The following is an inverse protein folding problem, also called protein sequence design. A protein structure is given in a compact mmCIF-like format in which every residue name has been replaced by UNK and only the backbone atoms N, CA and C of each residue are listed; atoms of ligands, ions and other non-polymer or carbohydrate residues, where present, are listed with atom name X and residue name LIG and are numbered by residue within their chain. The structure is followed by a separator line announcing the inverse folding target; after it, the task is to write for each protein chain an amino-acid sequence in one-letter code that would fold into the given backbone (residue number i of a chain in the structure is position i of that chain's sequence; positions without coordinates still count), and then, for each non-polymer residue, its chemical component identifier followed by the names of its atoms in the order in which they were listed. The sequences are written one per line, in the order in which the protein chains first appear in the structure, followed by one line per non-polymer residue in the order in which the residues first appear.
data_IF_281005834973
#
_entry.id   IF_281005834973
#
_cell.length_a   1.000
_cell.length_b   1.000
_cell.length_c   1.000
_cell.angle_alpha   90.00
_cell.angle_beta   90.00
_cell.angle_gamma   90.00
#
_symmetry.space_group_name_H-M   'P 1'
#
loop_
_entity.id
_entity.type
_entity.pdbx_description
1 polymer ?
#
# COMPACT_ATOMS: atom_id res chain seq x y z
N UNK A 1 8.13 12.39 20.82
CA UNK A 1 7.36 13.37 20.35
C UNK A 1 8.44 12.48 19.11
N UNK A 2 8.29 12.15 18.12
CA UNK A 2 9.42 11.79 16.58
C UNK A 2 9.22 13.16 16.01
N UNK A 3 10.41 13.75 15.43
CA UNK A 3 9.88 14.43 14.34
C UNK A 3 9.73 14.31 13.15
N UNK A 4 8.74 14.89 12.54
CA UNK A 4 8.98 14.64 10.93
C UNK A 4 9.66 15.01 9.95
N UNK A 5 10.25 14.30 9.32
CA UNK A 5 11.25 14.90 8.55
C UNK A 5 11.06 14.51 6.70
N UNK A 6 11.30 16.37 6.53
CA UNK A 6 10.83 16.03 4.97
C UNK A 6 11.79 16.46 4.37
N UNK A 7 12.07 16.12 2.94
CA UNK A 7 13.33 16.80 2.24
C UNK A 7 13.08 16.12 0.69
N UNK A 8 13.64 16.58 -0.30
CA UNK A 8 13.98 16.04 -1.51
C UNK A 8 14.83 14.81 -1.71
N UNK A 9 14.58 13.40 -2.26
CA UNK A 9 15.34 12.51 -2.52
C UNK A 9 16.63 13.24 -2.95
N UNK A 10 16.72 14.18 -3.82
CA UNK A 10 17.72 14.32 -4.78
C UNK A 10 19.06 15.54 -3.82
N UNK A 11 18.54 16.26 -2.51
CA UNK A 11 19.41 16.88 -1.26
C UNK A 11 20.35 15.41 -0.90
N UNK A 12 20.95 15.35 -1.16
CA UNK A 12 21.86 14.19 -0.42
C UNK A 12 22.38 14.24 0.77
N UNK A 13 23.16 15.06 1.05
CA UNK A 13 23.00 15.44 2.82
C UNK A 13 21.85 15.26 3.43
N UNK A 14 20.79 16.09 3.62
CA UNK A 14 19.72 16.08 4.08
C UNK A 14 19.15 14.29 4.19
N UNK A 15 18.99 13.76 2.41
CA UNK A 15 18.68 12.21 2.99
C UNK A 15 19.86 11.79 3.56
N UNK A 16 20.87 11.80 3.61
CA UNK A 16 21.97 11.13 4.49
C UNK A 16 21.41 11.00 5.92
N UNK A 17 21.51 12.69 6.93
CA UNK A 17 20.69 12.84 7.73
C UNK A 17 19.37 12.01 8.33
N UNK A 18 18.77 12.06 7.53
CA UNK A 18 17.28 11.15 7.53
C UNK A 18 16.99 9.99 7.79
N UNK A 19 18.61 9.22 6.34
CA UNK A 19 18.39 8.03 6.78
C UNK A 19 19.53 7.60 8.32
N UNK A 20 19.88 8.15 8.69
CA UNK A 20 21.05 8.40 10.13
C UNK A 20 19.91 8.33 10.92
N UNK A 21 18.94 8.60 11.00
CA UNK A 21 17.30 9.34 12.25
C UNK A 21 17.08 7.82 11.71
N UNK A 22 16.43 6.97 10.48
CA UNK A 22 15.51 6.28 10.12
C UNK A 22 16.02 5.29 10.65
N UNK A 23 17.44 4.79 10.22
CA UNK A 23 18.05 3.35 10.23
C UNK A 23 17.98 3.22 11.88
N UNK A 24 18.48 4.04 13.07
CA UNK A 24 18.27 3.91 14.38
C UNK A 24 17.36 3.56 14.89
N UNK A 25 16.37 4.50 14.39
CA UNK A 25 14.91 4.01 14.77
C UNK A 25 14.45 2.54 14.48
N UNK A 26 15.14 1.66 13.65
CA UNK A 26 14.88 0.60 12.29
C UNK A 26 15.65 -0.19 12.60
N UNK A 27 16.41 -1.00 13.53
CA UNK A 27 17.78 -0.88 13.46
C UNK A 27 18.13 -2.18 12.51
N UNK A 28 16.91 -3.21 12.18
CA UNK A 28 16.91 -3.97 10.94
C UNK A 28 16.68 -3.33 9.62
N UNK A 29 16.23 -2.29 9.38
CA UNK A 29 16.06 -1.64 7.88
C UNK A 29 17.03 -0.67 7.34
N UNK A 30 17.77 -1.12 6.02
CA UNK A 30 18.77 -0.17 5.52
C UNK A 30 17.96 0.65 4.58
N UNK A 31 18.03 2.08 4.52
CA UNK A 31 17.40 3.09 3.39
C UNK A 31 18.58 3.53 2.29
N UNK A 32 18.12 3.28 1.01
CA UNK A 32 19.57 3.36 0.14
C UNK A 32 18.31 4.47 -1.13
N UNK A 33 19.28 5.11 -1.80
CA UNK A 33 18.78 5.80 -3.75
C UNK A 33 20.01 4.72 -4.31
N UNK A 34 18.85 4.45 -5.37
CA UNK A 34 19.79 3.40 -6.53
C UNK A 34 19.36 3.97 -7.80
N UNK A 35 20.39 4.64 -8.47
CA UNK A 35 20.37 5.24 -10.09
C UNK A 35 20.86 4.03 -10.42
N UNK A 36 19.71 3.73 -11.78
CA UNK A 36 20.09 2.52 -12.75
C UNK A 36 19.95 3.73 -14.16
N UNK A 37 21.49 3.38 -14.88
CA UNK A 37 21.70 4.11 -16.16
C UNK A 37 22.17 2.94 -17.09
N UNK A 38 21.12 2.48 -18.28
CA UNK A 38 21.83 0.88 -18.83
C UNK A 38 21.76 -0.22 -17.71
N UNK A 39 22.13 -1.03 -18.35
CA UNK A 39 22.19 -2.10 -18.11
C UNK A 39 23.04 -2.24 -16.73
N UNK A 40 21.99 -3.00 -15.48
CA UNK A 40 22.37 -3.11 -14.08
C UNK A 40 22.01 -4.48 -13.96
N UNK A 41 22.07 -5.10 -12.53
CA UNK A 41 21.64 -6.34 -11.43
C UNK A 41 20.88 -5.76 -10.33
N UNK A 42 20.11 -5.45 -9.99
CA UNK A 42 19.16 -4.96 -8.94
C UNK A 42 19.53 -6.25 -8.05
N UNK A 43 20.10 -6.41 -6.65
CA UNK A 43 19.91 -7.41 -5.76
C UNK A 43 19.65 -6.77 -4.32
N UNK A 44 19.50 -8.10 -3.29
CA UNK A 44 19.79 -7.45 -1.73
C UNK A 44 21.26 -6.52 -1.61
N UNK A 45 21.48 -6.02 -0.48
CA UNK A 45 22.92 -5.59 -0.37
C UNK A 45 23.09 -6.28 0.97
N UNK A 46 22.38 -6.94 1.79
CA UNK A 46 23.05 -7.63 3.35
C UNK A 46 22.45 -9.01 3.33
N UNK A 47 22.22 -9.48 1.85
CA UNK A 47 21.24 -10.74 2.59
C UNK A 47 19.68 -10.92 2.31
N UNK A 48 19.05 -9.58 2.50
CA UNK A 48 17.21 -9.48 3.18
C UNK A 48 16.92 -9.49 1.93
N UNK A 49 15.36 -8.98 2.59
CA UNK A 49 14.42 -8.28 1.46
C UNK A 49 14.75 -6.90 1.29
N UNK A 50 14.91 -6.75 -0.20
CA UNK A 50 14.95 -5.64 -0.66
C UNK A 50 14.14 -4.46 -1.24
N UNK A 51 13.23 -4.17 -1.51
CA UNK A 51 11.73 -3.12 -1.91
C UNK A 51 12.99 -2.33 -2.63
N UNK A 52 12.71 -1.88 -4.21
CA UNK A 52 12.83 -0.82 -4.85
C UNK A 52 11.88 -0.04 -5.37
N UNK A 53 11.12 1.34 -4.85
CA UNK A 53 10.11 1.90 -5.56
C UNK A 53 11.01 2.81 -6.14
N UNK A 54 10.39 2.82 -7.44
CA UNK A 54 10.84 3.74 -8.33
C UNK A 54 9.89 5.06 -8.63
N UNK A 55 10.30 6.34 -8.05
CA UNK A 55 10.08 7.41 -8.15
C UNK A 55 10.52 8.44 -9.38
N UNK A 56 11.10 8.09 -10.17
CA UNK A 56 11.16 8.52 -11.46
C UNK A 56 12.20 7.80 -12.55
N UNK A 57 12.15 8.24 -14.44
CA UNK A 57 12.48 7.59 -15.00
C UNK A 57 11.73 6.44 -15.50
N UNK A 58 12.20 5.48 -16.48
CA UNK A 58 11.95 4.65 -17.32
C UNK A 58 13.10 3.17 -17.52
N UNK A 59 12.08 2.29 -17.33
CA UNK A 59 12.93 1.16 -17.92
C UNK A 59 12.51 -0.19 -18.06
N UNK A 60 13.45 -1.61 -17.99
CA UNK A 60 12.56 -2.42 -18.36
C UNK A 60 13.25 -3.41 -17.06
N UNK A 61 12.66 -4.56 -16.67
CA UNK A 61 13.44 -5.43 -15.67
C UNK A 61 12.57 -6.88 -17.15
N UNK A 62 13.60 -7.64 -16.40
CA UNK A 62 13.69 -8.83 -17.17
C UNK A 62 12.91 -9.62 -16.29
N UNK A 63 11.84 -10.11 -16.86
CA UNK A 63 10.89 -11.39 -16.06
C UNK A 63 11.12 -12.65 -16.91
N UNK A 64 11.83 -14.09 -16.05
CA UNK A 64 11.88 -15.10 -16.98
C UNK A 64 10.83 -15.91 -16.88
N UNK A 65 10.71 -16.50 -18.16
CA UNK A 65 9.91 -17.64 -17.92
C UNK A 65 9.79 -18.68 -15.94
N UNK A 66 8.09 -19.26 -15.93
CA UNK A 66 7.93 -19.60 -14.74
C UNK A 66 8.10 -18.38 -13.93
N UNK A 67 8.50 -17.02 -13.83
CA UNK A 67 7.93 -15.84 -13.29
C UNK A 67 6.43 -15.94 -13.11
N UNK A 68 5.88 -15.94 -11.40
CA UNK A 68 4.76 -15.84 -10.74
C UNK A 68 4.56 -14.48 -10.10
N UNK A 69 3.03 -14.62 -11.12
CA UNK A 69 2.63 -12.92 -10.03
C UNK A 69 0.74 -13.25 -10.04
N UNK A 70 0.87 -11.84 -9.20
CA UNK A 70 -0.27 -12.13 -8.42
C UNK A 70 -1.27 -10.35 -9.56
N UNK A 71 -0.74 -10.32 -10.79
CA UNK A 71 -0.84 -9.23 -11.73
C UNK A 71 -2.37 -9.51 -12.57
N UNK A 72 -2.65 -8.86 -13.10
CA UNK A 72 -3.55 -8.47 -14.02
C UNK A 72 -5.12 -8.95 -14.29
N UNK A 73 -5.38 -8.29 -12.80
CA UNK A 73 -6.93 -7.94 -12.15
C UNK A 73 -6.79 -6.04 -12.68
N UNK A 74 -6.00 -5.37 -13.25
CA UNK A 74 -5.90 -4.02 -13.64
C UNK A 74 -6.50 -3.57 -15.06
N UNK A 75 -5.20 -3.96 -15.80
CA UNK A 75 -5.22 -3.74 -17.39
C UNK A 75 -4.69 -5.51 -17.22
N UNK A 76 -5.03 -6.44 -18.09
CA UNK A 76 -4.40 -7.61 -18.91
C UNK A 76 -3.19 -7.72 -19.30
N UNK A 77 -2.49 -8.63 -18.39
CA UNK A 77 -1.29 -8.88 -18.71
C UNK A 77 -0.77 -9.43 -19.98
N UNK A 78 0.43 -9.50 -20.67
CA UNK A 78 0.51 -9.63 -22.16
C UNK A 78 0.28 -11.29 -21.94
N UNK A 79 0.51 -11.50 -23.79
CA UNK A 79 0.08 -12.41 -23.88
C UNK A 79 0.91 -13.82 -23.71
N UNK A 80 2.15 -13.67 -23.06
CA UNK A 80 3.14 -14.36 -22.90
C UNK A 80 2.72 -14.95 -20.92
N UNK A 81 1.69 -14.46 -20.47
CA UNK A 81 1.28 -15.00 -19.21
C UNK A 81 -0.10 -15.46 -19.69
N UNK A 82 0.08 -16.96 -18.68
CA UNK A 82 -1.07 -17.81 -18.44
C UNK A 82 -1.56 -17.74 -17.08
N UNK A 83 -2.93 -17.49 -16.62
CA UNK A 83 -3.29 -18.02 -15.33
C UNK A 83 -3.34 -19.53 -15.10
N UNK A 84 -2.73 -19.29 -13.96
CA UNK A 84 -2.51 -20.65 -13.12
C UNK A 84 -3.77 -21.28 -12.94
N UNK A 85 -4.47 -22.13 -12.93
CA UNK A 85 -5.29 -23.63 -12.70
C UNK A 85 -5.74 -23.05 -11.34
N UNK A 86 -7.22 -23.07 -11.31
CA UNK A 86 -7.78 -22.38 -10.13
C UNK A 86 -7.76 -23.81 -9.37
N UNK A 87 -7.09 -23.46 -7.96
CA UNK A 87 -6.73 -24.56 -6.45
C UNK A 87 -8.89 -24.92 -6.46
N UNK A 88 -9.11 -26.31 -6.00
CA UNK A 88 -10.42 -26.49 -6.15
C UNK A 88 -10.89 -26.12 -4.62
N UNK A 89 -10.39 -26.08 -3.78
CA UNK A 89 -11.10 -25.46 -2.67
C UNK A 89 -10.73 -23.60 -2.79
N UNK A 90 -10.86 -23.08 -3.53
CA UNK A 90 -10.92 -21.84 -3.48
C UNK A 90 -11.74 -22.03 -4.75
N UNK A 91 -11.79 -22.72 -5.86
CA UNK A 91 -13.18 -22.97 -6.88
C UNK A 91 -14.66 -23.54 -6.22
N UNK A 92 -14.48 -24.45 -4.76
CA UNK A 92 -15.72 -24.24 -4.00
C UNK A 92 -16.20 -23.57 -3.36
N UNK A 93 -15.18 -22.43 -2.80
CA UNK A 93 -15.32 -21.18 -1.78
C UNK A 93 -15.79 -20.07 -3.05
N UNK A 94 -15.59 -19.76 -3.92
CA UNK A 94 -16.27 -19.08 -5.21
C UNK A 94 -17.37 -19.17 -5.27
N UNK A 95 -17.91 -20.88 -5.89
CA UNK A 95 -18.99 -21.35 -6.15
C UNK A 95 -20.13 -20.65 -5.36
N UNK A 96 -19.58 -21.33 -3.70
CA UNK A 96 -20.56 -21.01 -2.65
C UNK A 96 -20.67 -20.18 -2.58
N UNK A 97 -19.86 -18.60 -2.81
CA UNK A 97 -20.09 -17.04 -2.46
C UNK A 97 -21.10 -16.60 -3.68
N UNK A 98 -20.80 -17.22 -4.71
CA UNK A 98 -21.36 -16.32 -5.92
C UNK A 98 -23.05 -17.27 -5.72
N UNK A 99 -23.55 -17.96 -5.32
CA UNK A 99 -24.84 -18.97 -5.19
C UNK A 99 -25.45 -18.03 -3.74
N UNK A 100 -24.28 -17.51 -3.06
CA UNK A 100 -24.89 -17.45 -1.36
C UNK A 100 -24.74 -16.14 -1.39
N UNK A 101 -24.49 -15.11 -2.41
CA UNK A 101 -24.33 -13.72 -2.34
C UNK A 101 -25.71 -13.23 -2.26
N UNK A 102 -27.43 -13.06 -2.39
CA UNK A 102 -27.88 -12.47 -1.87
C UNK A 102 -28.28 -12.72 -0.22
N UNK A 103 -27.50 -13.87 -0.13
CA UNK A 103 -27.24 -13.78 2.00
C UNK A 103 -25.75 -12.57 2.70
N UNK A 104 -25.36 -12.02 1.84
CA UNK A 104 -24.46 -11.61 2.05
C UNK A 104 -24.81 -9.83 2.53
N UNK A 105 -24.31 -9.22 3.71
CA UNK A 105 -24.92 -8.09 4.23
C UNK A 105 -24.34 -7.26 3.15
N UNK A 106 -25.05 -6.13 2.93
CA UNK A 106 -25.15 -4.82 2.24
C UNK A 106 -23.85 -4.54 2.07
N UNK A 107 -23.48 -4.15 3.53
CA UNK A 107 -21.89 -3.44 3.25
C UNK A 107 -20.67 -4.54 2.86
N UNK A 108 -21.10 -5.67 3.73
CA UNK A 108 -19.83 -7.05 2.95
C UNK A 108 -19.85 -7.41 1.24
N UNK A 109 -21.22 -6.60 0.30
CA UNK A 109 -21.49 -7.51 -1.07
C UNK A 109 -20.08 -6.65 -1.79
N UNK A 110 -19.97 -5.47 -1.49
CA UNK A 110 -19.24 -4.88 -2.23
C UNK A 110 -17.80 -5.47 -2.43
N UNK A 111 -17.12 -5.71 -1.63
CA UNK A 111 -15.73 -6.39 -1.12
C UNK A 111 -15.96 -7.83 -1.91
N UNK A 112 -17.24 -8.33 -1.20
CA UNK A 112 -17.45 -10.12 -1.99
C UNK A 112 -17.20 -10.40 -3.49
N UNK A 113 -18.31 -9.02 -4.20
CA UNK A 113 -18.48 -8.90 -5.53
C UNK A 113 -17.07 -8.57 -6.12
N UNK A 114 -16.57 -7.93 -5.86
CA UNK A 114 -14.84 -7.37 -5.94
C UNK A 114 -14.50 -8.54 -5.96
N UNK A 115 -14.31 -9.52 -5.37
CA UNK A 115 -13.58 -11.00 -5.25
C UNK A 115 -13.34 -11.91 -6.15
N UNK A 116 -15.23 -11.75 -6.09
CA UNK A 116 -16.26 -12.79 -7.48
C UNK A 116 -15.82 -12.41 -9.00
N UNK A 117 -15.39 -11.23 -9.46
CA UNK A 117 -15.33 -10.26 -10.55
C UNK A 117 -14.05 -10.75 -11.35
N UNK A 118 -13.28 -11.12 -10.37
CA UNK A 118 -11.69 -11.82 -10.81
C UNK A 118 -11.96 -13.38 -11.38
N UNK A 119 -12.92 -13.57 -11.03
CA UNK A 119 -13.00 -15.22 -11.23
C UNK A 119 -14.19 -15.09 -12.91
N UNK A 120 -13.59 -15.58 -13.90
CA UNK A 120 -13.99 -15.15 -15.01
C UNK A 120 -13.43 -16.77 -16.06
N UNK A 121 -14.00 -17.16 -17.12
CA UNK A 121 -13.67 -17.95 -18.26
C UNK A 121 -12.27 -18.55 -18.33
N UNK A 122 -11.77 -16.93 -18.02
CA UNK A 122 -10.23 -17.43 -18.34
C UNK A 122 -9.12 -18.03 -16.26
N UNK A 123 -9.74 -17.85 -15.61
CA UNK A 123 -9.08 -17.98 -14.85
C UNK A 123 -9.63 -17.34 -13.34
N UNK A 124 -8.96 -17.41 -12.22
CA UNK A 124 -8.96 -16.24 -11.30
C UNK A 124 -8.06 -15.77 -11.29
N UNK A 125 -7.79 -14.24 -11.47
CA UNK A 125 -6.28 -13.64 -11.97
C UNK A 125 -6.66 -12.60 -10.61
N UNK A 126 -4.94 -11.89 -9.79
CA UNK A 126 -5.08 -10.72 -9.30
C UNK A 126 -5.08 -10.94 -7.76
N UNK A 127 -4.45 -10.37 -6.56
CA UNK A 127 -4.81 -10.39 -5.57
C UNK A 127 -6.06 -9.43 -5.42
N UNK A 128 -6.17 -10.08 -3.40
CA UNK A 128 -7.52 -10.01 -3.34
C UNK A 128 -7.67 -9.44 -1.65
N UNK A 129 -6.35 -9.38 -1.25
CA UNK A 129 -6.07 -9.25 0.41
C UNK A 129 -6.41 -7.25 0.37
N UNK A 130 -6.48 -6.87 -0.33
CA UNK A 130 -6.96 -5.43 -0.23
C UNK A 130 -8.84 -5.63 -0.07
N UNK A 131 -9.35 -6.23 -0.46
CA UNK A 131 -11.06 -6.73 -0.51
C UNK A 131 -11.24 -7.11 0.80
N UNK A 132 -10.11 -8.00 1.40
CA UNK A 132 -10.37 -8.56 2.98
C UNK A 132 -10.10 -8.11 3.57
N UNK A 133 -9.06 -6.59 3.33
CA UNK A 133 -8.71 -5.88 4.43
C UNK A 133 -9.88 -5.00 4.69
N UNK A 134 -10.73 -4.87 3.87
CA UNK A 134 -12.02 -4.30 3.69
C UNK A 134 -13.23 -4.84 4.39
N UNK A 135 -12.81 -6.36 3.95
CA UNK A 135 -14.08 -6.90 5.12
C UNK A 135 -13.75 -6.83 6.18
N UNK A 136 -12.84 -6.99 7.26
CA UNK A 136 -12.31 -7.37 8.41
C UNK A 136 -12.67 -5.88 9.38
N UNK A 137 -13.05 -4.22 8.33
CA UNK A 137 -13.22 -3.29 8.95
C UNK A 137 -14.61 -3.54 9.52
N UNK A 138 -15.30 -4.01 8.68
CA UNK A 138 -16.86 -4.55 8.44
C UNK A 138 -17.51 -5.11 10.21
N UNK A 139 -18.17 -4.82 10.38
CA UNK A 139 -19.28 -5.67 11.65
C UNK A 139 -19.26 -7.16 10.79
N UNK A 140 -19.09 -8.22 11.59
CA UNK A 140 -20.01 -9.16 11.92
C UNK A 140 -21.11 -9.46 12.44
N UNK A 141 -22.35 -10.44 11.74
CA UNK A 141 -21.64 -11.38 10.75
C UNK A 141 -22.07 -10.87 9.38
N UNK A 142 -21.04 -11.25 8.41
CA UNK A 142 -21.33 -10.19 7.05
C UNK A 142 -22.16 -11.27 6.02
N UNK A 143 -21.83 -12.39 6.99
CA UNK A 143 -23.82 -13.23 5.90
C UNK A 143 -24.71 -13.84 7.09
N UNK A 144 -25.93 -13.80 6.37
CA UNK A 144 -26.87 -14.63 6.78
C UNK A 144 -27.48 -16.16 6.92
N UNK A 145 -26.43 -16.25 6.40
CA UNK A 145 -25.97 -18.04 6.09
C UNK A 145 -24.89 -18.13 6.17
N UNK A 146 -24.46 -19.20 7.39
CA UNK A 146 -23.14 -20.03 8.36
C UNK A 146 -22.38 -20.38 7.18
N UNK A 147 -23.07 -20.96 6.16
CA UNK A 147 -22.27 -21.42 4.86
C UNK A 147 -21.39 -20.69 4.29
N UNK A 148 -22.32 -19.52 4.12
CA UNK A 148 -21.86 -18.28 3.31
C UNK A 148 -20.65 -17.74 4.00
N UNK A 149 -20.77 -17.06 5.32
CA UNK A 149 -19.61 -16.86 6.66
C UNK A 149 -18.82 -17.68 6.35
N UNK A 150 -18.70 -18.83 6.45
CA UNK A 150 -17.71 -19.75 6.70
C UNK A 150 -16.91 -19.62 5.05
N UNK A 151 -17.45 -19.56 4.02
CA UNK A 151 -16.79 -19.05 2.85
C UNK A 151 -15.80 -18.06 2.54
N UNK A 152 -16.52 -17.52 3.11
CA UNK A 152 -16.16 -15.67 3.12
C UNK A 152 -14.85 -16.13 4.02
N UNK A 153 -14.92 -16.01 5.69
CA UNK A 153 -13.75 -16.35 6.36
C UNK A 153 -12.71 -17.43 5.63
N UNK A 154 -12.86 -18.20 4.78
CA UNK A 154 -12.04 -19.39 4.04
C UNK A 154 -10.85 -18.38 3.38
N UNK A 155 -11.79 -17.28 2.48
CA UNK A 155 -10.87 -16.40 1.27
C UNK A 155 -9.48 -16.23 2.10
N UNK A 156 -9.73 -15.41 3.48
CA UNK A 156 -8.61 -15.07 4.65
C UNK A 156 -7.56 -16.27 4.70
N UNK A 157 -7.56 -17.32 4.21
CA UNK A 157 -6.32 -18.65 4.24
C UNK A 157 -6.03 -18.34 2.52
N UNK A 158 -6.54 -18.48 1.61
CA UNK A 158 -6.64 -18.86 0.38
C UNK A 158 -6.08 -17.50 -0.77
N UNK A 159 -5.92 -16.26 0.07
CA UNK A 159 -5.46 -14.85 -0.52
C UNK A 159 -3.95 -14.91 -1.11
N UNK A 160 -2.99 -15.62 -0.24
CA UNK A 160 -1.39 -15.58 -0.16
C UNK A 160 -0.84 -16.26 -1.86
N UNK A 161 -2.08 -17.57 -2.03
CA UNK A 161 -1.55 -18.50 -2.79
C UNK A 161 -2.50 -18.69 -4.35
N UNK A 162 -3.29 -17.11 -4.46
CA UNK A 162 -4.69 -17.12 -5.49
C UNK A 162 -4.05 -16.33 -6.35
N UNK A 163 -4.92 -16.51 -7.37
CA UNK A 163 -4.78 -15.28 -8.51
C UNK A 163 -3.81 -15.04 -9.40
N UNK A 164 -2.50 -16.37 -9.15
CA UNK A 164 -1.62 -16.00 -9.94
C UNK A 164 -1.48 -16.45 -11.42
N UNK A 165 -0.63 -15.52 -12.56
CA UNK A 165 -0.20 -15.67 -13.61
C UNK A 165 1.15 -16.28 -13.60
N UNK A 166 1.33 -17.40 -14.59
CA UNK A 166 2.96 -17.81 -14.48
C UNK A 166 3.11 -17.25 -16.22
N UNK A 167 4.55 -16.40 -16.19
CA UNK A 167 5.37 -16.17 -17.81
C UNK A 167 5.58 -17.50 -18.02
N UNK A 168 5.44 -17.15 -19.86
CA UNK A 168 6.05 -18.75 -20.50
C UNK A 168 7.05 -17.96 -21.34
N UNK A 169 7.85 -16.82 -21.11
CA UNK A 169 8.91 -16.56 -21.99
C UNK A 169 9.62 -15.57 -21.15
N UNK A 170 10.88 -15.79 -20.98
CA UNK A 170 11.89 -14.49 -21.06
C UNK A 170 11.54 -13.21 -22.08
N UNK A 171 10.99 -12.25 -20.85
CA UNK A 171 11.41 -10.76 -21.77
C UNK A 171 11.86 -9.91 -20.83
N UNK A 172 12.03 -8.58 -21.10
CA UNK A 172 12.09 -7.36 -20.53
C UNK A 172 10.57 -6.80 -20.80
N UNK A 173 10.60 -6.71 -19.47
CA UNK A 173 8.85 -5.79 -19.46
C UNK A 173 8.93 -4.47 -18.75
N UNK A 174 8.19 -3.53 -19.62
CA UNK A 174 8.54 -2.11 -19.05
C UNK A 174 8.19 -2.25 -17.54
N UNK A 175 8.88 -1.17 -17.26
CA UNK A 175 8.60 -0.19 -15.53
C UNK A 175 8.67 1.11 -15.59
N UNK A 176 8.09 1.99 -14.83
CA UNK A 176 8.14 2.92 -14.51
C UNK A 176 7.97 3.76 -13.31
N UNK A 177 8.03 4.78 -12.92
CA UNK A 177 7.52 5.44 -11.97
C UNK A 177 5.91 4.89 -11.17
N UNK A 178 6.12 5.00 -10.07
CA UNK A 178 4.99 4.22 -9.12
C UNK A 178 5.16 2.45 -9.08
N UNK A 179 6.11 1.85 -10.18
CA UNK A 179 6.13 0.36 -9.88
C UNK A 179 7.61 -0.15 -8.93
N UNK A 180 6.96 -1.28 -8.78
CA UNK A 180 8.09 -1.55 -7.91
C UNK A 180 8.41 -3.10 -8.35
N UNK A 181 10.01 -3.07 -7.70
CA UNK A 181 10.77 -4.44 -7.67
C UNK A 181 11.30 -4.84 -6.31
N UNK A 182 11.37 -5.96 -6.41
CA UNK A 182 11.86 -6.57 -5.37
C UNK A 182 12.83 -7.73 -5.31
N UNK A 183 14.12 -7.85 -4.44
CA UNK A 183 15.07 -9.04 -4.94
C UNK A 183 15.19 -9.75 -2.89
N UNK A 184 15.17 -10.54 -3.15
CA UNK A 184 15.24 -11.05 -1.77
C UNK A 184 16.24 -11.86 -1.76
N UNK A 185 16.82 -12.34 -0.38
CA UNK A 185 18.11 -12.98 -0.59
C UNK A 185 19.11 -13.40 -1.35
N UNK A 186 19.16 -14.29 -2.06
CA UNK A 186 20.49 -14.49 -3.39
C UNK A 186 19.57 -14.05 -4.66
N UNK A 187 18.41 -13.58 -5.09
CA UNK A 187 17.67 -13.01 -6.19
C UNK A 187 18.25 -11.92 -7.07
N UNK A 188 18.42 -12.26 -8.21
CA UNK A 188 18.85 -10.80 -9.15
C UNK A 188 17.95 -10.75 -9.67
N UNK A 189 17.55 -9.68 -9.65
CA UNK A 189 16.76 -8.72 -11.21
C UNK A 189 17.79 -7.64 -12.32
N UNK A 190 17.97 -8.32 -13.55
CA UNK A 190 18.49 -7.91 -14.44
C UNK A 190 17.68 -6.36 -14.75
N UNK A 191 18.16 -5.45 -14.79
CA UNK A 191 16.95 -4.55 -15.47
C UNK A 191 17.90 -3.71 -16.45
N UNK A 192 17.03 -2.71 -17.42
CA UNK A 192 17.66 -1.95 -18.24
C UNK A 192 17.10 -0.40 -18.50
N UNK A 193 18.02 0.64 -18.48
CA UNK A 193 17.00 1.99 -18.82
C UNK A 193 17.23 3.02 -18.35
N UNK A 194 16.94 4.10 -17.59
CA UNK A 194 17.48 4.98 -16.89
C UNK A 194 16.22 5.37 -15.51
N UNK A 195 16.41 5.19 -14.27
CA UNK A 195 15.51 5.60 -13.52
C UNK A 195 15.93 5.35 -11.84
N UNK A 196 15.26 5.92 -11.24
CA UNK A 196 16.09 5.71 -10.15
C UNK A 196 14.78 5.44 -9.05
N UNK A 197 15.25 5.28 -7.93
CA UNK A 197 14.56 3.84 -6.66
C UNK A 197 14.80 4.54 -5.34
N UNK A 198 13.83 4.48 -4.77
CA UNK A 198 14.21 4.67 -3.36
C UNK A 198 14.25 3.23 -2.65
N UNK A 199 15.25 2.85 -2.05
CA UNK A 199 15.06 1.48 -1.82
C UNK A 199 15.49 0.99 -0.42
N UNK A 200 14.42 0.09 0.16
CA UNK A 200 14.35 -0.10 1.53
C UNK A 200 14.62 -2.02 1.63
N UNK A 201 15.87 -1.88 2.49
CA UNK A 201 15.92 -3.33 3.12
C UNK A 201 15.75 -4.04 4.66
N UNK A 202 14.72 -4.89 4.35
CA UNK A 202 14.74 -5.82 5.69
C UNK A 202 15.79 -7.09 5.72
N UNK A 203 16.79 -6.97 6.32
CA UNK A 203 18.34 -7.68 6.37
C UNK A 203 17.90 -8.63 7.38
N UNK A 204 17.28 -8.73 7.86
CA UNK A 204 16.79 -10.29 8.68
C UNK A 204 15.55 -10.96 8.03
N UNK A 205 15.08 -10.63 6.80
CA UNK A 205 14.31 -11.08 6.02
C UNK A 205 14.57 -11.64 4.52
N UNK A 206 15.52 -13.23 4.40
CA UNK A 206 15.67 -13.63 3.01
C UNK A 206 14.65 -13.80 1.98
N UNK A 207 13.18 -13.46 2.24
CA UNK A 207 11.86 -13.93 1.30
C UNK A 207 11.34 -13.09 1.25
N UNK A 208 10.87 -13.24 -0.10
CA UNK A 208 9.62 -12.40 -0.70
C UNK A 208 8.65 -13.10 -0.31
N UNK A 209 6.88 -12.52 -0.02
CA UNK A 209 5.52 -13.23 -0.35
C UNK A 209 4.80 -12.49 -1.41
N UNK A 210 5.31 -11.78 -1.89
CA UNK A 210 4.97 -11.20 -3.09
C UNK A 210 6.12 -11.40 -4.60
N UNK A 211 5.42 -11.14 -5.61
CA UNK A 211 6.03 -11.57 -6.78
C UNK A 211 7.59 -10.35 -6.96
N UNK A 212 7.99 -10.56 -7.66
CA UNK A 212 9.65 -9.56 -8.05
C UNK A 212 9.38 -8.53 -8.52
N UNK A 213 7.96 -8.00 -8.81
CA UNK A 213 7.64 -6.89 -9.98
C UNK A 213 6.45 -6.84 -9.44
N UNK A 214 5.98 -5.49 -9.16
CA UNK A 214 4.27 -5.14 -8.98
C UNK A 214 4.49 -3.70 -9.71
N UNK A 215 3.82 -4.18 -11.36
CA UNK A 215 3.22 -2.87 -12.24
C UNK A 215 2.02 -2.43 -11.93
N UNK A 216 1.66 -0.96 -12.05
CA UNK A 216 0.87 -0.53 -11.32
C UNK A 216 -0.17 -0.48 -12.23
N UNK A 217 0.23 -0.72 -13.53
CA UNK A 217 -0.90 -0.65 -14.53
C UNK A 217 -1.47 -2.34 -14.76
N UNK A 218 -1.42 -3.32 -14.39
CA UNK A 218 -1.62 -4.25 -14.03
C UNK A 218 -2.26 -4.25 -12.70
N UNK A 219 -2.28 -4.06 -11.32
CA UNK A 219 -2.90 -3.68 -10.59
C UNK A 219 -4.25 -3.33 -10.41
N UNK A 220 -5.53 -4.12 -10.55
CA UNK A 220 -6.62 -3.29 -9.77
C UNK A 220 -6.73 -1.63 -9.18
N UNK A 221 -7.63 -1.03 -9.65
CA UNK A 221 -7.57 0.65 -9.06
C UNK A 221 -9.03 0.42 -7.97
N UNK A 222 -8.05 -0.04 -6.65
CA UNK A 222 -9.37 -0.13 -5.31
C UNK A 222 -9.47 1.45 -5.17
N UNK A 223 -9.44 2.46 -5.70
CA UNK A 223 -9.45 4.34 -5.27
C UNK A 223 -11.50 3.80 -5.34
N UNK A 224 -12.25 3.12 -5.77
CA UNK A 224 -13.27 2.86 -5.32
C UNK A 224 -14.47 3.68 -5.46
N UNK A 225 -14.39 4.14 -6.47
CA UNK A 225 -15.19 5.12 -6.57
C UNK A 225 -15.34 6.10 -6.31
N UNK A 226 -14.87 6.55 -4.94
CA UNK A 226 -15.50 7.59 -4.03
C UNK A 226 -15.47 9.13 -4.80
N UNK A 227 -14.15 9.25 -5.54
CA UNK A 227 -14.13 10.67 -6.09
C UNK A 227 -14.15 10.15 -7.68
N UNK A 228 -14.86 10.40 -8.18
CA UNK A 228 -14.97 10.32 -9.89
C UNK A 228 -14.42 11.58 -10.69
N UNK A 229 -14.39 12.47 -9.73
CA UNK A 229 -14.14 13.74 -10.38
C UNK A 229 -12.82 14.38 -10.26
N UNK A 230 -12.01 13.49 -9.49
CA UNK A 230 -10.33 13.82 -9.51
C UNK A 230 -9.44 12.65 -10.12
N UNK A 231 -9.99 11.87 -11.26
CA UNK A 231 -9.14 10.92 -11.36
C UNK A 231 -8.42 10.22 -10.01
N UNK A 232 -9.78 9.02 -9.64
CA UNK A 232 -9.52 8.26 -8.20
C UNK A 232 -8.24 6.96 -9.20
N UNK A 233 -7.45 7.06 -8.44
CA UNK A 233 -6.08 6.07 -8.56
C UNK A 233 -5.78 5.22 -7.11
N UNK A 234 -5.79 4.08 -6.74
CA UNK A 234 -5.74 3.81 -5.74
C UNK A 234 -5.02 1.77 -5.91
N UNK A 235 -3.72 2.10 -6.13
CA UNK A 235 -2.98 0.68 -6.75
C UNK A 235 -2.74 0.20 -5.17
N UNK A 236 -2.51 -1.17 -5.10
CA UNK A 236 -1.44 -1.38 -3.78
C UNK A 236 -0.65 -2.55 -4.37
N UNK A 237 0.18 -2.24 -4.61
CA UNK A 237 1.78 -2.95 -4.94
C UNK A 237 2.19 -3.72 -3.97
N UNK A 238 2.09 -3.17 -2.50
CA UNK A 238 2.20 -4.49 -0.98
C UNK A 238 0.93 -4.14 -0.47
N UNK A 239 -0.06 -5.36 -0.44
CA UNK A 239 -1.02 -5.45 0.45
C UNK A 239 -0.88 -6.22 1.70
N UNK A 240 -1.60 -5.70 3.12
CA UNK A 240 -1.19 -6.36 4.26
C UNK A 240 -1.83 -7.92 4.05
N UNK A 241 -1.26 -8.65 4.30
CA UNK A 241 -1.94 -10.23 4.05
C UNK A 241 -1.67 -10.35 5.74
N UNK A 242 -2.83 -11.24 6.17
CA UNK A 242 -4.10 -11.85 7.39
C UNK A 242 -2.61 -13.15 8.00
N UNK A 243 -2.18 -13.24 9.18
CA UNK A 243 -1.08 -14.02 9.65
C UNK A 243 -2.41 -15.62 9.39
N UNK A 244 -1.01 -16.27 9.19
CA UNK A 244 -1.77 -18.01 9.64
C UNK A 244 -1.46 -17.71 11.15
N UNK A 245 -2.06 -19.06 11.67
CA UNK A 245 -2.09 -19.75 13.01
C UNK A 245 -0.47 -19.74 13.16
N UNK A 246 -0.17 -18.86 14.50
CA UNK A 246 1.05 -18.62 14.89
C UNK A 246 2.90 -18.09 14.17
N UNK A 247 1.88 -17.11 13.24
CA UNK A 247 3.24 -16.34 12.33
C UNK A 247 2.44 -15.03 13.19
N UNK A 248 3.77 -14.00 13.31
CA UNK A 248 3.55 -12.84 14.03
C UNK A 248 3.71 -11.51 13.26
N UNK A 249 2.73 -11.00 14.01
CA UNK A 249 1.80 -9.50 13.34
C UNK A 249 2.38 -8.82 12.31
N UNK A 250 4.05 -8.36 12.41
CA UNK A 250 4.70 -7.83 11.48
C UNK A 250 5.26 -9.13 10.17
N UNK A 251 5.07 -10.02 10.61
CA UNK A 251 6.56 -10.62 10.31
C UNK A 251 6.24 -10.30 8.65
N UNK A 252 5.33 -11.03 7.48
CA UNK A 252 5.46 -10.78 6.50
C UNK A 252 5.20 -9.29 6.32
N UNK A 253 3.89 -8.39 6.58
CA UNK A 253 4.38 -7.37 6.31
C UNK A 253 5.00 -6.00 7.44
N UNK A 254 6.08 -6.43 6.75
CA UNK A 254 7.03 -5.65 7.70
C UNK A 254 7.26 -4.13 7.06
N UNK A 255 6.54 -4.10 5.45
CA UNK A 255 6.36 -3.14 4.54
C UNK A 255 5.25 -3.34 3.90
N UNK A 256 4.40 -1.86 3.45
CA UNK A 256 3.58 -2.20 2.66
C UNK A 256 3.63 -0.98 2.33
N UNK A 257 2.83 -0.76 0.68
CA UNK A 257 2.96 0.23 -0.14
C UNK A 257 2.07 0.43 -1.10
N UNK A 258 1.55 1.69 -0.97
CA UNK A 258 -0.19 2.19 -2.09
C UNK A 258 0.17 3.37 -2.44
N UNK A 259 0.06 2.66 -3.93
CA UNK A 259 -0.05 4.21 -4.85
C UNK A 259 -1.35 4.79 -4.88
N UNK A 260 -1.24 6.23 -4.48
CA UNK A 260 -2.35 6.48 -4.42
C UNK A 260 -2.70 8.12 -4.78
N UNK A 261 -3.59 8.57 -5.83
CA UNK A 261 -4.13 10.29 -5.72
C UNK A 261 -4.81 10.50 -4.61
N UNK A 262 -4.35 11.76 -3.74
CA UNK A 262 -5.30 11.71 -2.83
C UNK A 262 -5.83 13.43 -2.81
N UNK A 263 -7.01 13.70 -3.36
CA UNK A 263 -7.93 14.79 -3.28
C UNK A 263 -8.01 15.58 -2.01
N UNK A 264 -7.78 16.74 -1.50
CA UNK A 264 -8.14 17.40 -0.77
C UNK A 264 -9.18 16.93 -0.53
N UNK A 265 -10.17 17.05 -0.95
CA UNK A 265 -11.71 16.90 -1.18
C UNK A 265 -12.47 15.50 -0.03
N UNK A 266 -11.52 14.17 -0.16
CA UNK A 266 -12.00 13.05 0.18
C UNK A 266 -10.78 12.51 0.67
N UNK A 267 -9.41 13.30 1.31
CA UNK A 267 -8.54 13.19 2.06
C UNK A 267 -8.65 13.20 3.92
N UNK A 268 -8.79 12.48 4.48
CA UNK A 268 -9.29 12.69 6.16
C UNK A 268 -7.70 12.67 6.75
N UNK A 269 -7.99 13.83 7.79
CA UNK A 269 -7.08 13.92 8.68
C UNK A 269 -7.11 12.41 9.90
N UNK A 270 -5.72 11.89 9.56
CA UNK A 270 -5.25 10.61 10.53
C UNK A 270 -4.24 10.21 11.48
N UNK A 271 -3.48 9.82 12.32
CA UNK A 271 -2.80 9.35 12.76
C UNK A 271 -2.86 8.23 12.94
N UNK A 272 -1.32 7.49 13.40
CA UNK A 272 -0.78 5.89 13.93
C UNK A 272 -0.63 6.43 15.40
N UNK A 273 -1.23 5.20 15.99
CA UNK A 273 -1.02 5.47 17.66
C UNK A 273 0.77 5.47 17.92
N UNK A 274 0.96 6.36 18.92
CA UNK A 274 2.34 6.17 19.47
C UNK A 274 2.92 4.90 20.25
N UNK A 275 1.63 3.85 20.60
CA UNK A 275 1.57 2.72 21.26
C UNK A 275 1.01 1.71 20.29
N UNK A 276 2.10 0.18 20.54
CA UNK A 276 1.33 -0.64 19.53
C UNK A 276 0.01 -1.14 19.77
N UNK A 277 -0.92 -1.03 18.82
CA UNK A 277 -1.98 -1.73 19.08
C UNK A 277 -2.16 -3.14 18.79
N UNK A 278 -2.36 -3.77 19.53
CA UNK A 278 -2.40 -5.54 19.63
C UNK A 278 -0.93 -5.93 19.58
N UNK A 279 -0.44 -6.97 18.87
CA UNK A 279 0.86 -7.60 18.39
C UNK A 279 1.73 -6.53 17.95
N UNK A 280 3.07 -7.06 18.30
CA UNK A 280 4.04 -6.19 16.98
C UNK A 280 4.22 -5.15 17.28
N UNK A 281 4.46 -4.22 16.21
CA UNK A 281 5.57 -2.43 16.61
C UNK A 281 4.49 -1.67 16.22
N UNK A 282 5.09 -0.41 16.48
CA UNK A 282 3.97 0.82 16.26
C UNK A 282 4.27 0.97 14.84
N UNK A 283 3.15 1.70 14.15
CA UNK A 283 3.38 2.09 12.73
C UNK A 283 3.90 3.36 12.05
N UNK A 284 4.91 3.57 11.49
CA UNK A 284 5.48 4.85 10.75
C UNK A 284 4.70 4.81 9.55
N UNK A 285 4.46 5.80 8.74
CA UNK A 285 4.18 5.88 7.31
C UNK A 285 5.36 7.20 6.94
N UNK A 286 5.33 6.53 5.57
CA UNK A 286 6.37 7.72 4.54
C UNK A 286 5.21 7.62 3.06
N UNK A 287 5.90 9.11 2.97
CA UNK A 287 5.64 9.74 2.00
C UNK A 287 6.41 9.41 0.74
N UNK A 288 6.77 9.23 -0.62
CA UNK A 288 7.11 9.02 -1.92
C UNK A 288 6.37 9.64 -3.00
N UNK A 289 6.50 11.27 -2.87
CA UNK A 289 6.12 11.64 -4.35
C UNK A 289 6.19 11.62 -5.53
N UNK A 290 5.26 11.03 -6.27
CA UNK A 290 5.60 10.81 -7.69
C UNK A 290 5.15 11.79 -8.46
N UNK A 291 5.66 11.93 -9.59
CA UNK A 291 4.66 12.62 -10.99
C UNK A 291 3.64 12.25 -11.35
N UNK A 292 2.22 13.15 -11.01
CA UNK A 292 1.01 12.51 -11.88
C UNK A 292 0.92 12.44 -13.40
N UNK A 293 1.87 12.92 -13.72
CA UNK A 293 1.77 12.78 -15.43
C UNK A 293 2.64 11.48 -15.95
N UNK A 294 3.05 10.72 -15.03
CA UNK A 294 3.72 9.16 -15.33
C UNK A 294 1.96 8.27 -15.54
N UNK A 295 1.01 8.73 -15.33
CA UNK A 295 -0.49 8.37 -15.01
C UNK A 295 -1.43 8.75 -15.53
N UNK A 296 -0.87 10.36 -16.08
CA UNK A 296 -1.55 10.86 -16.93
C UNK A 296 -3.24 11.48 -15.76
N UNK A 297 -2.38 11.80 -14.59
CA UNK A 297 -3.61 12.58 -13.54
C UNK A 297 -3.60 13.43 -13.89
N UNK A 298 -5.00 13.97 -13.94
CA UNK A 298 -5.44 15.45 -14.23
C UNK A 298 -4.99 16.25 -12.53
N UNK A 299 -4.11 16.84 -12.24
CA UNK A 299 -4.05 17.82 -10.87
C UNK A 299 -4.74 18.92 -11.10
N UNK A 300 -5.25 19.65 -12.50
CA UNK A 300 -5.97 21.10 -12.11
C UNK A 300 -4.84 22.03 -12.14
N UNK A 301 -3.58 21.87 -11.64
CA UNK A 301 -2.74 22.95 -11.41
C UNK A 301 -2.79 23.23 -9.71
N UNK A 302 -3.40 22.10 -9.26
CA UNK A 302 -3.42 22.23 -7.78
C UNK A 302 -2.55 21.77 -7.39
N UNK A 303 -2.00 22.49 -6.11
CA UNK A 303 -0.58 22.53 -5.24
C UNK A 303 -1.11 21.66 -4.13
N UNK A 304 0.29 20.23 -4.58
CA UNK A 304 0.38 19.39 -3.40
C UNK A 304 0.76 19.52 -2.19
N UNK A 305 0.36 19.46 -1.00
CA UNK A 305 1.05 19.66 0.44
C UNK A 305 0.49 18.46 1.31
N UNK A 306 1.47 18.73 2.26
CA UNK A 306 1.40 18.01 3.50
C UNK A 306 1.08 18.42 4.92
N UNK A 307 0.10 18.78 5.66
CA UNK A 307 -0.73 19.32 6.42
C UNK A 307 -0.05 18.05 7.96
N UNK A 308 0.50 18.69 8.90
CA UNK A 308 0.96 17.66 9.91
C UNK A 308 0.67 18.60 11.42
N UNK A 309 0.25 17.23 12.24
CA UNK A 309 -0.13 18.39 13.50
C UNK A 309 1.03 17.00 14.43
N UNK A 310 2.20 17.95 14.64
CA UNK A 310 3.46 16.66 15.77
C UNK A 310 3.04 16.99 17.20
N UNK A 311 1.82 17.48 17.49
CA UNK A 311 1.51 17.07 18.83
C UNK A 311 -0.07 16.91 18.78
N UNK A 312 -0.67 15.45 19.29
CA UNK A 312 -1.87 15.34 18.90
C UNK A 312 -2.55 15.62 20.76
N UNK A 313 -1.68 16.15 21.35
CA UNK A 313 -2.71 16.95 22.69
C UNK A 313 -3.03 18.68 22.59
N UNK A 314 -2.33 19.14 21.14
CA UNK A 314 -2.68 21.10 21.21
C UNK A 314 -2.64 20.66 19.39
N UNK A 315 -4.01 20.32 18.61
CA UNK A 315 -4.10 19.98 17.62
C UNK A 315 -4.46 21.74 17.44
N UNK A 316 -4.43 22.82 17.88
CA UNK A 316 -3.94 24.32 17.57
C UNK A 316 -2.71 24.42 16.54
N UNK A 317 -1.82 23.36 16.79
CA UNK A 317 -0.34 23.54 16.47
C UNK A 317 -0.53 22.65 15.19
N UNK A 318 0.07 23.05 13.84
CA UNK A 318 0.07 22.49 12.81
C UNK A 318 1.05 23.16 11.81
N UNK A 319 1.70 22.10 10.83
CA UNK A 319 2.70 22.81 9.77
C UNK A 319 1.58 22.22 8.39
N UNK A 320 1.88 23.05 7.48
CA UNK A 320 1.57 22.98 6.02
C UNK A 320 3.05 22.96 5.17
N UNK A 321 3.29 21.92 4.52
CA UNK A 321 4.77 21.49 4.15
C UNK A 321 4.33 21.72 2.11
N UNK A 322 4.62 22.20 1.57
CA UNK A 322 4.57 21.98 0.08
C UNK A 322 5.57 20.72 -0.32
N UNK A 323 4.58 19.75 -1.13
CA UNK A 323 5.14 18.42 -1.90
C UNK A 323 5.47 18.76 -3.62
N UNK A 324 6.54 17.93 -3.84
CA UNK A 324 6.62 18.00 -5.18
C UNK A 324 7.34 16.73 -5.56
N UNK A 325 6.73 16.16 -6.77
CA UNK A 325 7.75 14.46 -7.21
C UNK A 325 9.07 14.41 -6.94
N UNK A 326 9.24 13.46 -6.02
CA UNK A 326 10.85 13.14 -5.52
C UNK A 326 11.01 13.85 -4.18
N UNK A 327 9.87 14.19 -3.32
CA UNK A 327 9.40 15.39 -1.94
C UNK A 327 9.28 13.22 -1.21
N UNK A 328 10.14 13.36 0.21
CA UNK A 328 10.06 12.04 0.31
C UNK A 328 9.98 12.56 1.99
N UNK A 329 8.99 11.87 2.96
CA UNK A 329 8.24 12.18 4.13
C UNK A 329 8.47 11.08 5.24
N UNK A 330 8.98 11.07 5.91
CA UNK A 330 9.17 10.08 7.47
C UNK A 330 8.03 10.63 8.21
N UNK A 331 6.49 10.02 9.08
CA UNK A 331 6.00 10.27 9.45
C UNK A 331 6.24 9.20 11.11
N UNK A 332 6.83 9.75 12.01
CA UNK A 332 6.75 9.05 12.96
C UNK A 332 5.23 8.46 13.64
N UNK A 333 5.33 7.38 14.35
CA UNK A 333 4.34 6.75 15.17
C UNK A 333 3.47 7.81 15.82
N UNK A 334 2.33 8.56 16.24
CA UNK A 334 1.64 9.56 17.25
C UNK A 334 1.64 10.94 16.18
N UNK A 335 2.03 11.19 14.72
CA UNK A 335 1.56 12.22 14.26
C UNK A 335 0.04 12.37 13.44
N UNK A 336 -0.24 13.33 13.86
CA UNK A 336 -1.50 13.64 12.88
C UNK A 336 -0.71 14.19 11.50
N UNK A 337 -1.46 13.77 10.80
CA UNK A 337 -1.14 14.11 9.38
C UNK A 337 -2.32 14.34 8.17
N UNK A 338 -2.30 15.08 6.81
CA UNK A 338 -3.13 15.02 6.14
C UNK A 338 -2.44 15.55 4.73
N UNK A 339 -2.45 14.44 3.84
CA UNK A 339 -2.07 14.88 1.98
C UNK A 339 -2.99 15.38 1.73
N UNK A 340 -2.25 16.46 0.80
CA UNK A 340 -3.39 17.51 -0.19
C UNK A 340 -3.18 17.72 -1.62
N UNK A 341 -3.96 17.14 -2.77
CA UNK A 341 -3.86 17.01 -3.74
C UNK A 341 -2.57 16.21 -4.57
N UNK A 342 -2.23 15.34 -3.37
CA UNK A 342 -0.81 14.97 -3.60
C UNK A 342 -1.07 13.08 -4.55
N UNK A 343 -0.14 12.97 -5.36
CA UNK A 343 0.29 11.58 -6.14
C UNK A 343 1.11 10.90 -5.17
N UNK A 344 1.07 10.33 -4.80
CA UNK A 344 2.30 9.47 -3.63
C UNK A 344 2.41 7.89 -3.51
N UNK A 345 2.84 7.51 -3.33
CA UNK A 345 3.32 6.31 -2.79
C UNK A 345 3.77 6.22 -1.02
N UNK A 346 2.24 6.00 -0.45
CA UNK A 346 2.37 5.87 0.63
C UNK A 346 3.07 4.55 1.11
N UNK A 347 3.87 4.70 1.98
CA UNK A 347 4.78 3.32 2.71
C UNK A 347 4.35 3.15 4.49
N UNK A 348 3.99 1.97 4.63
CA UNK A 348 4.11 2.16 6.40
C UNK A 348 5.16 1.01 6.15
N UNK A 349 5.39 0.94 8.03
CA UNK A 349 6.50 0.12 8.65
C UNK A 349 6.10 -0.14 10.17
N UNK A 350 5.14 -1.30 10.45
CA UNK A 350 5.31 -2.50 9.50
C UNK A 350 3.83 -1.44 8.65
N UNK A 351 3.41 -2.50 7.79
CA UNK A 351 2.50 -2.18 6.52
C UNK A 351 1.04 -1.81 6.96
N UNK A 352 0.24 -1.10 6.25
CA UNK A 352 -1.21 -1.20 6.87
C UNK A 352 -1.61 -1.91 7.23
N UNK A 353 -1.43 -1.86 8.99
CA UNK A 353 -2.26 -3.17 9.93
C UNK A 353 -3.70 -2.65 9.85
N UNK A 354 -4.52 -3.96 9.97
CA UNK A 354 -6.03 -3.37 9.87
C UNK A 354 -6.42 -2.85 11.28
N UNK A 355 -7.27 -1.58 11.71
CA UNK A 355 -8.06 -1.10 12.63
C UNK A 355 -6.17 0.25 13.32
N UNK A 356 -5.71 0.26 12.42
CA UNK A 356 -4.21 0.77 13.34
C UNK A 356 -4.48 2.71 12.44
N UNK A 357 -5.33 2.69 12.12
CA UNK A 357 -5.58 4.28 11.39
C UNK A 357 -6.74 5.13 12.23
N UNK A 358 -6.50 6.14 12.92
CA UNK A 358 -7.55 6.87 13.39
C UNK A 358 -7.58 8.21 13.19
N UNK A 359 -9.15 8.60 12.83
CA UNK A 359 -9.52 9.50 12.37
C UNK A 359 -9.83 10.70 13.01
N UNK A 360 -8.96 12.37 12.73
CA UNK A 360 -8.90 13.25 13.86
C UNK A 360 -9.58 14.22 13.14
N UNK A 361 -10.25 14.26 11.77
CA UNK A 361 -10.91 15.91 11.57
C UNK A 361 -12.27 15.93 12.73
N UNK A 362 -13.15 15.31 13.10
CA UNK A 362 -13.57 15.86 14.49
C UNK A 362 -12.96 16.18 15.55
N UNK A 363 -12.50 15.88 15.72
CA UNK A 363 -11.47 16.22 16.96
C UNK A 363 -10.93 17.40 16.61
N UNK A 364 -10.43 17.70 15.48
CA UNK A 364 -9.86 19.34 15.14
C UNK A 364 -10.73 20.74 15.09
N UNK A 365 -11.66 19.92 14.56
CA UNK A 365 -13.12 20.53 14.61
C UNK A 365 -13.36 21.26 15.77
N UNK A 366 -13.33 20.10 16.41
CA UNK A 366 -14.45 20.49 18.12
C UNK A 366 -13.79 21.20 19.06
N UNK A 367 -11.93 20.62 19.27
CA UNK A 367 -11.19 21.12 20.01
C UNK A 367 -10.60 23.01 19.73
N UNK A 368 -10.82 23.27 18.17
CA UNK A 368 -9.84 24.15 17.66
C UNK A 368 -11.48 25.82 16.88
N UNK A 369 -12.53 24.94 17.43
CA UNK A 369 -13.68 25.58 16.58
C UNK A 369 -13.41 25.77 15.14
N UNK A 370 -13.09 24.95 14.44
CA UNK A 370 -12.93 24.78 12.90
C UNK A 370 -11.79 25.79 12.48
N UNK A 371 -10.60 26.34 13.44
CA UNK A 371 -9.81 27.79 13.02
C UNK A 371 -8.43 26.56 12.73
N UNK A 372 -8.68 25.69 12.47
CA UNK A 372 -6.79 24.79 12.26
C UNK A 372 -7.63 23.85 10.76
N UNK A 373 -6.94 23.50 10.23
CA UNK A 373 -7.46 22.70 8.49
C UNK A 373 -8.65 21.20 8.88
N UNK A 374 -9.18 21.02 8.63
CA UNK A 374 -9.81 19.69 9.13
C UNK A 374 -10.90 19.33 7.66
N UNK A 375 -11.22 18.16 7.47
CA UNK A 375 -12.07 17.73 6.63
C UNK A 375 -13.79 18.01 7.19
N UNK A 376 -14.14 18.45 6.58
CA UNK A 376 -15.96 18.95 6.87
C UNK A 376 -16.57 17.61 6.12
N UNK A 377 -16.33 17.20 5.42
CA UNK A 377 -17.41 16.02 4.96
C UNK A 377 -16.59 14.65 5.62
N UNK A 378 -15.79 14.81 6.07
CA UNK A 378 -15.14 13.65 6.73
C UNK A 378 -15.32 13.10 8.20
N UNK A 379 -16.08 14.01 9.27
CA UNK A 379 -16.27 14.14 10.54
C UNK A 379 -16.64 12.93 11.22
N UNK A 380 -17.47 11.84 10.12
CA UNK A 380 -18.05 11.25 10.47
C UNK A 380 -17.17 9.62 10.66
N UNK A 381 -15.74 9.68 9.98
CA UNK A 381 -15.07 8.86 10.13
C UNK A 381 -14.17 8.63 11.47
N UNK A 382 -14.37 9.09 12.40
CA UNK A 382 -13.82 9.34 13.71
C UNK A 382 -14.74 7.63 14.49
N UNK A 383 -13.30 7.16 14.91
CA UNK A 383 -13.53 6.00 14.67
C UNK A 383 -12.76 4.76 16.51
N UNK A 384 -12.77 6.25 17.40
CA UNK A 384 -12.47 6.02 18.94
C UNK A 384 -13.41 6.68 19.89
N UNK A 385 -13.38 7.14 20.99
CA UNK A 385 -13.94 7.48 21.55
C UNK A 385 -12.84 8.62 22.30
N UNK A 386 -11.53 8.62 22.85
CA UNK A 386 -10.49 9.33 22.98
C UNK A 386 -9.23 9.37 22.75
N UNK A 387 -8.83 10.48 22.30
CA UNK A 387 -7.55 10.37 21.66
C UNK A 387 -6.34 10.42 22.33
N UNK A 388 -6.63 10.58 24.02
CA UNK A 388 -5.32 10.41 25.19
C UNK A 388 -5.37 8.66 25.20
N UNK A 389 -6.35 8.14 24.79
CA UNK A 389 -6.38 6.17 25.04
C UNK A 389 -5.32 5.91 23.93
N UNK A 390 -4.60 6.32 22.85
CA UNK A 390 -4.25 6.03 22.29
C UNK A 390 -2.79 6.60 21.98
N UNK A 391 -2.40 7.50 22.94
CA UNK A 391 -1.04 8.60 22.86
C UNK A 391 0.09 7.93 23.89
#
# INVERSE_FOLDING_TARGET
MGQVLILHVDDRPRFAEMRAVFERNHSDLRLSLVQIDGDCVLRSAHGGMRVFWIYRGHGEALLPRGYRTQEGDGCRLPDEYRPDPLDPALAETLQRLKAGLPMVSSAAAVPVQAILSRWTDAGFVGDFAGELWRLDHLARPWSSDERVEAAIGSLFRLCRQSGCSTKQLDSYEPVLAGDQLIASGGEEIHVRGQFDCLALENVRRPTSHVSAARRLRYLADTAGGCNPDFDPFRRLPLTWFYNYPGESDDGLNWVNSHVVNIPKESSPSHFHPSRPIGSGSTQSELYLVLDPQAYQLNTYGRAASLIVWPDLRDLTRYEQHPLQPGSFVYMPPGTGHRGLDVFVNVLTLPGFKPHNEYYIDRDIRDTTGGQTPYNENLLDLKNYSRIEDLL
#
